data_IF_851066450151
#
_entry.id   IF_851066450151
#
_cell.length_a   1.000
_cell.length_b   1.000
_cell.length_c   1.000
_cell.angle_alpha   90.00
_cell.angle_beta   90.00
_cell.angle_gamma   90.00
#
_symmetry.space_group_name_H-M   'P 1'
#
loop_
_entity.id
_entity.type
_entity.pdbx_description
1 polymer ?
#
# COMPACT_ATOMS: atom_id res chain seq x y z
N UNK A 1 15.01 -8.92 -24.88
CA UNK A 1 15.16 -10.20 -25.69
C UNK A 1 16.43 -10.34 -26.07
N UNK A 2 17.63 -11.19 -25.15
CA UNK A 2 18.65 -10.97 -25.50
C UNK A 2 18.55 -12.76 -26.66
N UNK A 3 19.08 -12.51 -28.00
CA UNK A 3 19.37 -14.03 -28.85
C UNK A 3 20.42 -14.26 -28.60
N UNK A 4 20.65 -15.76 -27.90
CA UNK A 4 22.10 -16.03 -28.14
C UNK A 4 21.84 -17.46 -29.19
N UNK A 5 22.88 -17.69 -30.29
CA UNK A 5 22.36 -18.28 -31.31
C UNK A 5 23.78 -19.17 -31.02
N UNK A 6 23.15 -20.69 -31.00
CA UNK A 6 24.57 -21.66 -31.24
C UNK A 6 24.43 -22.12 -32.66
N UNK A 7 25.68 -21.80 -33.51
CA UNK A 7 26.29 -22.65 -34.89
C UNK A 7 26.50 -24.39 -34.36
N UNK A 8 25.89 -25.15 -34.80
CA UNK A 8 26.17 -26.30 -34.95
C UNK A 8 25.94 -27.26 -36.36
N UNK A 9 27.07 -27.23 -36.95
CA UNK A 9 27.22 -27.32 -38.33
C UNK A 9 26.41 -26.25 -39.29
N UNK A 10 26.38 -25.24 -38.95
CA UNK A 10 26.07 -23.78 -40.02
C UNK A 10 24.66 -23.24 -40.06
N UNK A 11 23.92 -24.97 -39.02
CA UNK A 11 22.69 -24.45 -38.67
C UNK A 11 22.54 -23.15 -38.00
N UNK A 12 21.59 -21.97 -37.75
CA UNK A 12 21.25 -21.45 -36.58
C UNK A 12 19.95 -22.18 -35.79
N UNK A 13 20.43 -22.69 -33.98
CA UNK A 13 19.17 -23.03 -33.99
C UNK A 13 18.47 -22.14 -32.34
N UNK A 14 17.61 -21.65 -32.83
CA UNK A 14 17.12 -20.77 -32.09
C UNK A 14 16.89 -21.54 -30.65
N UNK A 15 17.34 -21.00 -29.70
CA UNK A 15 17.23 -21.16 -28.78
C UNK A 15 16.17 -20.73 -27.80
N UNK A 16 14.73 -21.27 -27.84
CA UNK A 16 13.95 -21.17 -27.41
C UNK A 16 14.11 -20.80 -25.73
N UNK A 17 14.47 -19.58 -25.27
CA UNK A 17 14.34 -20.20 -23.59
C UNK A 17 13.26 -20.02 -23.19
N UNK A 18 12.64 -21.45 -22.69
CA UNK A 18 12.23 -21.57 -21.79
C UNK A 18 11.90 -21.16 -20.41
N UNK A 19 11.40 -20.42 -19.63
CA UNK A 19 11.92 -19.92 -18.63
C UNK A 19 12.11 -21.17 -17.62
N UNK A 20 12.82 -21.74 -17.60
CA UNK A 20 12.99 -22.64 -15.93
C UNK A 20 11.67 -22.27 -14.87
N UNK A 21 11.16 -23.18 -14.55
CA UNK A 21 10.33 -23.19 -13.95
C UNK A 21 10.61 -24.38 -12.49
N UNK A 22 10.52 -23.45 -11.21
CA UNK A 22 10.50 -24.31 -10.33
C UNK A 22 9.08 -25.69 -10.32
N UNK A 23 8.84 -26.83 -9.86
CA UNK A 23 7.88 -27.72 -9.34
C UNK A 23 7.98 -27.79 -7.75
N UNK A 24 6.79 -27.17 -7.43
CA UNK A 24 6.00 -27.72 -6.53
C UNK A 24 5.11 -28.41 -5.97
N UNK A 25 5.32 -29.63 -4.88
CA UNK A 25 4.48 -30.45 -4.87
C UNK A 25 3.83 -29.97 -3.53
N UNK A 26 2.58 -29.64 -3.38
CA UNK A 26 1.28 -29.71 -2.79
C UNK A 26 0.54 -30.75 -2.45
N UNK A 27 -0.04 -30.92 -1.18
CA UNK A 27 -1.21 -32.07 -0.86
C UNK A 27 -2.73 -31.64 -1.76
N UNK A 28 -2.61 -30.29 -1.94
CA UNK A 28 -3.89 -29.82 -2.32
C UNK A 28 -3.51 -28.80 -3.41
N UNK A 29 -4.01 -28.23 -4.19
CA UNK A 29 -4.14 -26.72 -4.80
C UNK A 29 -5.67 -26.22 -4.86
N UNK A 30 -5.02 -25.17 -3.59
CA UNK A 30 -6.66 -24.31 -3.31
C UNK A 30 -6.22 -22.72 -3.75
N UNK A 31 -7.46 -22.10 -3.47
CA UNK A 31 -7.23 -20.80 -3.89
C UNK A 31 -6.18 -19.67 -3.35
N UNK A 32 -6.03 -20.09 -1.82
CA UNK A 32 -5.04 -19.61 -1.14
C UNK A 32 -3.60 -19.92 -0.99
N UNK A 33 -3.03 -21.25 -1.59
CA UNK A 33 -1.88 -21.89 -2.31
C UNK A 33 -1.55 -20.61 -3.78
N UNK A 34 -2.41 -20.46 -4.71
CA UNK A 34 -2.30 -20.25 -5.40
C UNK A 34 -2.15 -18.32 -4.92
N UNK A 35 -2.67 -18.09 -4.82
CA UNK A 35 -2.44 -16.51 -4.44
C UNK A 35 -0.74 -16.29 -3.83
N UNK A 36 -0.62 -16.89 -2.70
CA UNK A 36 0.38 -16.68 -1.73
C UNK A 36 2.14 -17.27 -2.60
N UNK A 37 1.56 -18.62 -3.49
CA UNK A 37 3.09 -18.60 -4.04
C UNK A 37 2.70 -17.62 -5.23
N UNK A 38 1.96 -17.17 -6.05
CA UNK A 38 2.22 -16.44 -7.04
C UNK A 38 2.31 -14.94 -6.74
N UNK A 39 2.39 -14.37 -5.49
CA UNK A 39 2.83 -13.85 -4.27
C UNK A 39 4.48 -13.53 -4.60
N UNK A 40 4.71 -14.31 -3.80
CA UNK A 40 5.92 -15.43 -3.04
C UNK A 40 6.96 -15.57 -4.16
N UNK A 41 6.62 -16.36 -5.09
CA UNK A 41 7.61 -16.78 -6.26
C UNK A 41 7.71 -15.47 -7.48
N UNK A 42 6.75 -15.55 -8.17
CA UNK A 42 6.62 -14.95 -9.74
C UNK A 42 6.37 -13.57 -9.21
N UNK A 43 6.29 -13.02 -8.30
CA UNK A 43 5.53 -11.13 -7.90
C UNK A 43 7.15 -10.73 -6.99
N UNK A 44 7.47 -11.23 -6.20
CA UNK A 44 8.72 -11.00 -5.33
C UNK A 44 9.84 -11.56 -5.61
N UNK A 45 9.72 -12.78 -5.59
CA UNK A 45 10.97 -13.50 -6.18
C UNK A 45 11.19 -13.64 -7.69
N UNK A 46 10.90 -13.70 -8.80
CA UNK A 46 10.65 -13.44 -10.16
C UNK A 46 10.48 -14.92 -10.78
N UNK A 47 10.56 -15.95 -10.23
CA UNK A 47 10.50 -17.53 -10.44
C UNK A 47 8.96 -17.96 -10.76
N UNK A 48 8.98 -18.59 -12.03
CA UNK A 48 7.96 -19.29 -12.53
C UNK A 48 7.63 -20.79 -11.85
N UNK A 49 7.04 -21.26 -11.74
CA UNK A 49 6.31 -22.47 -11.21
C UNK A 49 4.93 -22.98 -11.66
N UNK A 50 5.48 -24.15 -11.57
CA UNK A 50 4.07 -24.90 -11.98
C UNK A 50 3.93 -26.00 -10.15
N UNK A 51 2.49 -26.17 -10.35
CA UNK A 51 2.33 -27.06 -8.98
C UNK A 51 2.12 -28.50 -9.25
N UNK A 52 2.07 -29.69 -8.52
CA UNK A 52 1.80 -30.73 -8.70
C UNK A 52 1.00 -31.37 -7.26
N UNK A 53 0.38 -32.38 -7.37
CA UNK A 53 -0.14 -33.12 -5.97
C UNK A 53 0.71 -34.67 -6.71
N UNK A 54 1.11 -35.17 -7.42
CA UNK A 54 1.92 -36.95 -7.31
C UNK A 54 3.12 -36.82 -7.50
N UNK A 55 3.65 -37.05 -6.08
CA UNK A 55 5.04 -37.81 -5.50
C UNK A 55 6.05 -38.47 -6.79
N UNK A 56 5.22 -39.10 -7.60
CA UNK A 56 5.56 -39.40 -8.85
C UNK A 56 6.07 -38.22 -9.77
N UNK A 57 5.28 -37.87 -10.14
CA UNK A 57 5.79 -36.68 -10.91
C UNK A 57 7.00 -35.83 -10.81
N UNK A 58 6.70 -35.95 -9.20
CA UNK A 58 8.10 -34.23 -8.34
C UNK A 58 9.37 -35.11 -8.40
N UNK A 59 9.15 -36.30 -8.39
CA UNK A 59 10.86 -37.42 -7.52
C UNK A 59 11.50 -37.55 -9.25
N UNK A 60 10.01 -37.84 -10.24
CA UNK A 60 10.90 -37.91 -11.59
C UNK A 60 11.30 -36.34 -12.34
N UNK A 61 10.89 -35.71 -11.33
CA UNK A 61 11.25 -34.45 -12.29
C UNK A 61 12.87 -33.92 -11.80
N UNK A 62 13.46 -33.25 -13.15
CA UNK A 62 14.87 -33.30 -12.98
C UNK A 62 14.88 -31.40 -13.47
N UNK A 63 14.93 -30.90 -12.00
CA UNK A 63 15.11 -29.64 -12.20
C UNK A 63 15.03 -28.68 -10.79
N UNK A 64 14.75 -27.30 -10.70
CA UNK A 64 14.76 -26.76 -9.62
C UNK A 64 13.48 -27.09 -8.92
N UNK A 65 12.93 -28.08 -7.63
CA UNK A 65 11.66 -28.08 -6.97
C UNK A 65 11.83 -27.88 -5.62
N UNK A 66 10.37 -27.84 -5.04
CA UNK A 66 10.37 -27.90 -3.81
C UNK A 66 9.24 -28.17 -3.09
N UNK A 67 8.76 -29.25 -1.48
CA UNK A 67 8.14 -30.02 -1.41
C UNK A 67 7.11 -28.98 -0.27
N UNK A 68 6.68 -28.66 -0.40
CA UNK A 68 5.56 -27.78 0.68
C UNK A 68 4.07 -28.61 0.82
N UNK A 69 4.42 -29.61 2.02
CA UNK A 69 3.67 -30.31 3.02
C UNK A 69 4.09 -30.35 4.65
N UNK A 70 3.19 -31.62 4.72
CA UNK A 70 2.99 -31.98 6.23
C UNK A 70 4.45 -32.53 6.83
N UNK A 71 4.87 -33.68 5.86
CA UNK A 71 6.23 -34.55 5.94
C UNK A 71 7.17 -34.33 5.01
N UNK A 72 8.31 -33.95 4.78
CA UNK A 72 9.47 -34.57 4.09
C UNK A 72 9.74 -35.68 3.30
N UNK A 73 10.04 -35.61 2.09
CA UNK A 73 10.01 -36.34 1.12
C UNK A 73 11.27 -36.44 0.28
N UNK A 74 12.24 -37.35 1.67
CA UNK A 74 13.21 -37.48 0.87
C UNK A 74 14.67 -36.17 1.51
N UNK A 75 15.32 -36.06 0.74
CA UNK A 75 16.47 -34.80 0.83
C UNK A 75 16.37 -33.44 -0.03
N UNK A 76 14.70 -33.51 -0.69
CA UNK A 76 14.04 -32.14 -1.92
C UNK A 76 14.17 -31.16 -0.20
N UNK A 77 14.32 -29.69 -1.19
CA UNK A 77 13.84 -29.04 -0.38
C UNK A 77 12.43 -28.56 0.10
N UNK A 78 12.28 -28.28 1.11
CA UNK A 78 10.91 -28.41 2.31
C UNK A 78 10.55 -27.72 3.11
N UNK A 79 9.09 -26.96 2.52
CA UNK A 79 8.86 -26.22 3.61
C UNK A 79 7.13 -26.76 4.52
N UNK A 80 7.33 -27.07 5.49
CA UNK A 80 6.60 -28.15 6.67
C UNK A 80 5.09 -26.46 6.34
N UNK A 81 4.04 -27.25 6.11
CA UNK A 81 2.76 -26.60 6.03
C UNK A 81 1.96 -26.97 7.23
N UNK A 82 1.33 -25.35 7.52
CA UNK A 82 0.12 -25.48 8.56
C UNK A 82 -1.32 -25.55 7.80
N UNK A 83 -2.30 -25.73 8.23
CA UNK A 83 -3.30 -25.47 7.78
C UNK A 83 -3.99 -24.28 7.13
N UNK A 84 -4.07 -23.38 7.60
CA UNK A 84 -4.46 -21.72 6.99
C UNK A 84 -4.69 -21.95 5.36
N UNK A 85 -4.15 -22.54 4.70
CA UNK A 85 -4.02 -22.64 3.00
C UNK A 85 -4.79 -23.53 3.05
N UNK A 86 -5.42 -24.63 3.49
CA UNK A 86 -5.88 -25.79 2.85
C UNK A 86 -7.48 -25.61 3.44
N UNK A 87 -7.97 -24.99 4.51
CA UNK A 87 -9.24 -24.42 4.84
C UNK A 87 -9.75 -23.37 4.02
N UNK A 88 -10.78 -23.18 3.99
CA UNK A 88 -12.15 -22.56 3.78
C UNK A 88 -12.46 -21.34 4.28
N UNK A 89 -13.04 -21.95 5.66
CA UNK A 89 -13.80 -21.11 6.83
C UNK A 89 -12.69 -19.86 7.24
N UNK A 90 -13.21 -18.35 7.38
CA UNK A 90 -12.53 -17.67 8.72
C UNK A 90 -12.74 -18.52 9.77
N UNK A 91 -11.82 -18.55 10.49
CA UNK A 91 -12.34 -18.65 11.99
C UNK A 91 -10.90 -18.04 13.14
N UNK A 92 -11.32 -18.17 14.00
CA UNK A 92 -9.62 -17.62 15.06
C UNK A 92 -8.57 -18.63 14.91
N UNK A 93 -7.23 -18.06 14.46
CA UNK A 93 -6.51 -18.90 14.12
C UNK A 93 -5.25 -19.11 15.77
N UNK A 94 -4.55 -20.14 15.88
CA UNK A 94 -4.16 -20.61 16.80
C UNK A 94 -2.77 -20.82 16.57
N UNK A 95 -1.77 -20.25 16.42
CA UNK A 95 -0.26 -20.55 15.88
C UNK A 95 0.64 -19.86 17.34
N UNK A 96 1.80 -20.61 17.16
CA UNK A 96 3.33 -20.00 18.06
C UNK A 96 3.64 -19.32 17.10
N UNK A 97 4.43 -18.28 17.85
CA UNK A 97 5.53 -17.42 16.96
C UNK A 97 6.66 -17.65 17.25
N UNK A 98 7.63 -17.49 16.45
CA UNK A 98 9.45 -17.79 16.59
C UNK A 98 9.92 -16.73 16.07
N UNK A 99 11.13 -16.89 16.89
CA UNK A 99 12.18 -16.04 15.85
C UNK A 99 12.79 -15.95 15.01
N UNK A 100 12.54 -14.81 14.02
CA UNK A 100 13.14 -15.09 12.91
C UNK A 100 14.28 -14.05 12.45
N UNK A 101 15.67 -14.39 12.42
CA UNK A 101 16.48 -13.14 11.86
C UNK A 101 16.32 -12.36 12.43
N UNK A 102 16.46 -10.85 12.11
CA UNK A 102 15.81 -9.11 13.25
C UNK A 102 14.26 -9.54 13.63
N UNK A 103 13.55 -10.63 13.16
CA UNK A 103 12.20 -10.63 13.50
C UNK A 103 11.40 -11.28 13.79
N UNK A 104 10.20 -11.11 13.76
CA UNK A 104 9.85 -12.48 14.44
C UNK A 104 8.81 -13.63 13.78
N UNK A 105 8.05 -14.54 13.34
CA UNK A 105 7.05 -15.05 12.51
C UNK A 105 6.08 -15.82 13.44
N UNK A 106 4.45 -15.78 12.94
CA UNK A 106 3.75 -16.97 13.39
C UNK A 106 3.85 -18.06 12.21
N UNK A 107 3.21 -18.67 13.14
CA UNK A 107 2.87 -20.17 12.47
C UNK A 107 4.08 -20.95 12.75
N UNK A 108 5.09 -21.14 13.43
CA UNK A 108 6.17 -22.03 14.14
C UNK A 108 5.77 -23.16 13.47
N UNK A 109 7.09 -23.83 13.01
CA UNK A 109 6.91 -25.67 12.76
C UNK A 109 8.00 -26.14 13.20
N UNK A 110 7.98 -27.22 13.60
CA UNK A 110 8.85 -27.98 14.19
C UNK A 110 9.34 -29.43 13.42
N UNK A 111 10.76 -30.02 13.29
CA UNK A 111 10.92 -30.67 12.84
C UNK A 111 12.38 -30.29 11.98
N UNK A 112 13.24 -31.70 11.58
CA UNK A 112 14.44 -31.37 10.96
C UNK A 112 14.35 -31.01 9.29
N UNK A 113 15.21 -30.40 8.82
CA UNK A 113 14.80 -30.38 7.16
C UNK A 113 13.90 -29.09 6.67
N UNK A 114 13.58 -28.53 7.33
CA UNK A 114 13.09 -27.46 6.91
C UNK A 114 13.47 -26.10 6.50
N UNK A 115 13.34 -25.56 5.42
CA UNK A 115 14.09 -24.31 4.54
C UNK A 115 13.85 -23.11 5.74
N UNK A 116 12.36 -23.19 6.22
CA UNK A 116 12.36 -21.98 7.34
C UNK A 116 11.59 -22.37 8.74
N UNK A 117 12.08 -22.03 9.94
CA UNK A 117 11.33 -22.48 11.12
C UNK A 117 10.32 -22.14 11.25
N UNK A 118 9.08 -21.93 9.86
CA UNK A 118 7.77 -21.51 10.27
C UNK A 118 7.08 -21.81 9.03
N UNK A 119 5.73 -21.57 8.84
CA UNK A 119 5.09 -21.57 7.55
C UNK A 119 5.47 -20.61 6.63
N UNK A 120 6.20 -20.18 5.94
CA UNK A 120 6.54 -19.19 5.57
C UNK A 120 5.13 -18.39 4.83
N UNK A 121 4.51 -19.40 3.96
CA UNK A 121 3.27 -19.04 2.75
C UNK A 121 1.97 -18.65 3.79
N UNK A 122 2.00 -19.90 4.58
CA UNK A 122 0.32 -19.62 5.37
C UNK A 122 0.81 -17.54 6.46
N UNK A 123 2.25 -17.49 7.55
CA UNK A 123 2.54 -15.96 7.67
C UNK A 123 1.78 -15.54 6.48
N UNK A 124 2.71 -15.34 5.76
CA UNK A 124 2.73 -14.44 3.94
C UNK A 124 0.85 -14.10 4.03
N UNK A 125 0.09 -15.19 3.84
CA UNK A 125 -1.07 -15.03 3.34
C UNK A 125 -2.32 -14.42 4.49
N UNK A 126 -1.76 -14.87 5.65
CA UNK A 126 -2.89 -13.91 7.21
C UNK A 126 -2.17 -12.87 6.85
N UNK A 127 -1.14 -12.18 6.85
CA UNK A 127 -1.04 -11.01 6.90
C UNK A 127 -1.49 -9.94 5.32
N UNK A 128 -1.31 -10.97 4.09
CA UNK A 128 -1.39 -10.24 2.77
C UNK A 128 -3.07 -10.14 2.87
N UNK A 129 -3.80 -11.00 3.16
CA UNK A 129 -5.11 -11.41 3.12
C UNK A 129 -5.84 -10.77 4.55
N UNK A 130 -5.15 -9.92 5.09
CA UNK A 130 -5.87 -9.25 6.35
C UNK A 130 -6.55 -9.92 7.38
N UNK A 131 -5.96 -11.31 7.60
CA UNK A 131 -7.19 -12.03 7.96
C UNK A 131 -8.01 -12.01 9.23
N UNK A 132 -7.52 -11.04 10.31
CA UNK A 132 -7.10 -10.83 11.80
C UNK A 132 -8.84 -9.62 11.25
N UNK A 133 -8.58 -8.68 10.36
CA UNK A 133 -9.75 -7.56 10.32
C UNK A 133 -10.89 -7.87 10.06
N UNK A 134 -11.05 -9.91 9.35
CA UNK A 134 -12.04 -10.06 9.42
C UNK A 134 -12.89 -11.09 10.82
N UNK A 135 -11.69 -10.97 11.69
CA UNK A 135 -12.25 -11.74 13.50
C UNK A 135 -12.35 -10.64 13.77
N UNK A 136 -11.85 -9.77 13.85
CA UNK A 136 -11.94 -8.40 15.41
C UNK A 136 -12.89 -7.88 14.94
N UNK A 137 -14.19 -7.65 15.68
CA UNK A 137 -14.96 -6.04 15.82
C UNK A 137 -14.44 -5.04 16.31
N UNK A 138 -13.19 -4.71 16.83
CA UNK A 138 -12.63 -3.40 17.61
C UNK A 138 -12.19 -2.38 16.48
N UNK A 139 -13.30 -1.10 16.79
CA UNK A 139 -13.06 0.01 15.32
C UNK A 139 -12.77 1.41 16.93
N UNK A 140 -11.75 1.80 16.13
CA UNK A 140 -11.95 3.75 16.59
C UNK A 140 -13.25 4.23 16.49
N UNK A 141 -12.96 5.49 17.11
CA UNK A 141 -13.72 6.52 16.86
C UNK A 141 -14.63 6.74 15.32
N UNK A 142 -13.77 6.58 14.15
CA UNK A 142 -14.25 7.06 12.78
C UNK A 142 -14.78 5.04 12.04
N UNK A 143 -15.06 4.10 13.05
CA UNK A 143 -14.64 2.67 12.47
C UNK A 143 -14.02 2.09 11.92
N UNK A 144 -12.52 2.78 11.96
CA UNK A 144 -11.09 2.02 11.35
C UNK A 144 -10.47 1.20 11.94
N UNK A 145 -10.04 -0.33 11.82
CA UNK A 145 -9.49 -0.95 12.50
C UNK A 145 -8.56 -0.41 12.73
N UNK A 146 -7.97 -0.86 14.45
CA UNK A 146 -7.09 -0.72 15.25
C UNK A 146 -5.98 -1.24 14.76
N UNK A 147 -4.54 -0.68 14.83
CA UNK A 147 -3.21 -1.08 15.04
C UNK A 147 -2.68 -2.17 15.87
N UNK A 148 -3.21 -1.97 16.98
CA UNK A 148 -3.38 -2.65 18.52
C UNK A 148 -3.89 -3.63 18.50
N UNK A 149 -4.94 -4.02 17.27
CA UNK A 149 -5.63 -5.74 17.32
C UNK A 149 -4.61 -6.27 16.43
N UNK A 150 -3.60 -6.05 16.29
CA UNK A 150 -2.97 -6.55 15.57
C UNK A 150 -1.93 -7.42 15.54
N UNK A 151 -1.53 -8.83 15.22
CA UNK A 151 -0.09 -9.31 15.57
C UNK A 151 1.05 -8.69 15.74
N UNK A 152 1.09 -8.17 14.78
CA UNK A 152 2.30 -7.20 14.17
C UNK A 152 2.48 -6.17 15.11
N UNK A 153 1.68 -5.21 15.80
CA UNK A 153 1.96 -4.78 16.56
C UNK A 153 1.89 -5.29 18.16
N UNK A 154 1.46 -5.96 18.63
CA UNK A 154 1.67 -7.38 19.57
C UNK A 154 3.07 -7.43 19.76
N UNK A 155 3.82 -7.64 18.38
CA UNK A 155 5.17 -8.03 18.24
C UNK A 155 6.59 -6.95 18.26
N UNK A 156 5.89 -5.69 17.76
CA UNK A 156 6.80 -4.73 17.75
C UNK A 156 7.60 -4.66 16.43
N UNK A 157 6.46 -5.44 15.32
CA UNK A 157 6.93 -5.72 13.61
C UNK A 157 5.95 -4.82 12.47
N UNK A 158 5.78 -4.04 13.15
CA UNK A 158 4.67 -3.14 12.24
C UNK A 158 5.70 -1.84 11.23
N UNK A 159 6.95 -1.72 11.55
CA UNK A 159 8.03 -0.89 10.82
C UNK A 159 8.59 -2.22 10.04
N UNK A 160 8.13 -3.48 9.95
CA UNK A 160 8.89 -4.49 9.21
C UNK A 160 8.60 -4.69 7.90
N UNK A 161 8.66 -4.79 6.57
CA UNK A 161 8.01 -5.20 5.55
C UNK A 161 8.09 -6.85 5.63
N UNK A 162 7.53 -7.65 6.18
CA UNK A 162 8.29 -8.86 6.69
C UNK A 162 8.01 -9.86 5.58
N UNK A 163 6.79 -9.59 4.65
CA UNK A 163 6.19 -10.58 3.63
C UNK A 163 7.75 -10.73 2.77
N UNK A 164 8.44 -9.33 2.76
CA UNK A 164 9.15 -9.17 1.49
C UNK A 164 10.50 -9.85 1.96
N UNK A 165 10.41 -9.85 3.25
CA UNK A 165 11.85 -9.66 4.26
C UNK A 165 11.92 -11.41 4.16
N UNK A 166 11.02 -12.64 4.31
CA UNK A 166 10.61 -13.80 4.30
C UNK A 166 10.87 -13.96 2.96
N UNK A 167 10.15 -13.49 2.04
CA UNK A 167 10.18 -14.08 0.87
C UNK A 167 11.76 -13.98 0.18
N UNK A 168 12.91 -12.82 0.48
CA UNK A 168 14.26 -12.88 0.03
C UNK A 168 15.41 -13.39 0.68
N UNK A 169 14.49 -14.27 2.04
CA UNK A 169 15.11 -15.51 3.01
C UNK A 169 14.82 -16.84 2.20
N UNK A 170 13.47 -17.17 1.79
CA UNK A 170 13.27 -18.84 1.39
C UNK A 170 13.53 -18.50 0.15
N UNK A 171 13.91 -17.43 -0.73
CA UNK A 171 14.86 -17.16 -2.19
C UNK A 171 16.80 -17.93 -1.78
N UNK A 172 16.86 -17.07 -1.13
CA UNK A 172 18.56 -17.41 -0.37
C UNK A 172 18.67 -18.91 0.02
N UNK A 173 17.99 -19.10 0.59
CA UNK A 173 17.82 -20.44 1.23
C UNK A 173 17.88 -21.46 -0.03
N UNK A 174 16.81 -21.14 -0.61
CA UNK A 174 16.47 -22.10 -2.24
C UNK A 174 17.70 -21.67 -2.75
N UNK A 175 18.59 -20.60 -3.27
CA UNK A 175 19.75 -20.57 -3.98
C UNK A 175 21.07 -21.68 -3.26
N UNK A 176 20.76 -21.84 -1.70
CA UNK A 176 21.71 -22.76 -1.20
C UNK A 176 21.92 -23.88 -1.66
N UNK A 177 20.51 -24.49 -2.17
CA UNK A 177 20.58 -25.48 -2.82
C UNK A 177 20.82 -25.83 -4.05
N UNK A 178 20.22 -24.96 -5.02
CA UNK A 178 20.06 -24.81 -6.37
C UNK A 178 20.77 -23.01 -6.42
N UNK A 179 22.52 -23.53 -6.99
CA UNK A 179 23.13 -21.67 -6.94
C UNK A 179 22.54 -21.08 -8.29
N UNK A 180 22.39 -21.53 -9.20
CA UNK A 180 21.83 -20.99 -10.63
C UNK A 180 20.05 -20.89 -10.64
N UNK A 181 19.69 -20.59 -10.06
CA UNK A 181 18.10 -20.27 -9.46
C UNK A 181 17.87 -18.32 -9.85
N UNK A 182 17.32 -18.69 -10.48
CA UNK A 182 17.00 -16.93 -11.39
C UNK A 182 16.34 -16.36 -10.65
N UNK A 183 16.50 -15.85 -9.55
CA UNK A 183 15.78 -14.85 -8.22
C UNK A 183 16.35 -13.44 -8.91
N UNK A 184 15.15 -12.62 -8.68
CA UNK A 184 15.21 -11.02 -9.60
C UNK A 184 15.70 -10.50 -8.28
N UNK A 185 16.56 -9.47 -8.41
CA UNK A 185 16.89 -8.25 -7.93
C UNK A 185 15.96 -7.41 -7.78
N UNK A 186 15.14 -7.49 -6.72
CA UNK A 186 14.02 -6.29 -6.66
C UNK A 186 14.94 -5.02 -6.49
N UNK A 187 13.74 -3.67 -6.96
CA UNK A 187 14.64 -2.26 -6.93
C UNK A 187 13.52 -1.27 -6.42
N UNK A 188 14.31 -0.91 -5.11
CA UNK A 188 13.27 0.11 -4.96
C UNK A 188 12.58 1.58 -5.63
N UNK A 189 11.67 1.69 -5.12
CA UNK A 189 10.44 2.69 -5.66
C UNK A 189 9.57 3.72 -4.75
N UNK A 190 10.23 4.82 -5.50
CA UNK A 190 9.16 5.82 -3.92
C UNK A 190 7.97 6.32 -5.02
N UNK A 191 6.72 6.53 -4.58
CA UNK A 191 6.14 7.16 -5.22
C UNK A 191 4.99 7.84 -3.91
N UNK A 192 5.03 9.14 -4.50
CA UNK A 192 4.58 10.11 -3.51
C UNK A 192 3.25 10.18 -3.86
N UNK A 193 2.43 10.61 -2.37
CA UNK A 193 0.60 10.77 -2.95
C UNK A 193 0.04 12.01 -2.35
N UNK A 194 -0.80 12.62 -3.27
CA UNK A 194 -1.05 13.73 -2.06
C UNK A 194 -2.69 14.23 -2.18
N UNK A 195 -2.78 14.14 -1.02
CA UNK A 195 -4.75 13.55 -0.65
C UNK A 195 -5.23 15.56 -0.74
N UNK A 196 -5.92 15.62 -1.22
CA UNK A 196 -6.79 17.26 -1.28
C UNK A 196 -7.99 17.30 -1.19
N UNK A 197 -8.17 17.05 0.39
CA UNK A 197 -9.14 17.61 1.47
C UNK A 197 -9.80 18.45 1.14
N UNK A 198 -9.32 19.75 1.18
CA UNK A 198 -9.59 20.75 0.77
C UNK A 198 -8.38 21.92 0.15
N UNK A 199 -8.72 22.53 -1.20
CA UNK A 199 -7.44 22.90 -2.03
C UNK A 199 -7.14 24.36 -1.15
N UNK A 200 -7.81 24.48 -0.39
CA UNK A 200 -7.89 26.05 0.00
C UNK A 200 -8.45 26.31 1.44
N UNK A 201 -7.57 26.55 2.22
CA UNK A 201 -8.72 27.01 3.35
C UNK A 201 -9.24 27.93 3.42
N UNK A 202 -9.18 29.11 2.57
CA UNK A 202 -9.90 30.74 2.54
C UNK A 202 -10.46 30.88 1.48
N UNK A 203 -9.94 30.77 0.19
CA UNK A 203 -10.70 31.01 -1.19
C UNK A 203 -11.46 30.03 -1.93
N UNK A 204 -12.16 30.63 -2.62
CA UNK A 204 -13.31 29.57 -3.08
C UNK A 204 -14.20 28.71 -2.59
N UNK A 205 -14.65 29.55 -1.28
CA UNK A 205 -15.42 28.53 -0.35
C UNK A 205 -17.20 29.03 -0.01
N UNK A 206 -16.74 30.15 -1.45
CA UNK A 206 -18.76 30.82 -1.61
C UNK A 206 -18.80 31.85 0.11
N UNK A 207 -19.84 32.38 -0.95
CA UNK A 207 -20.27 33.53 0.43
C UNK A 207 -20.52 33.41 1.65
N UNK A 208 -21.55 31.96 1.87
CA UNK A 208 -22.00 31.96 3.40
C UNK A 208 -21.05 30.65 3.88
N UNK A 209 -19.78 30.43 3.33
CA UNK A 209 -18.82 29.84 4.18
C UNK A 209 -18.02 30.82 4.54
N UNK A 210 -17.89 31.58 3.71
CA UNK A 210 -16.37 32.69 3.95
C UNK A 210 -16.99 33.54 5.06
N UNK A 211 -18.26 33.97 4.98
CA UNK A 211 -19.07 35.03 5.96
C UNK A 211 -19.09 34.16 7.25
N UNK A 212 -19.60 32.55 6.99
CA UNK A 212 -19.76 31.71 8.68
C UNK A 212 -18.64 31.58 9.01
N UNK A 213 -17.26 31.28 8.44
CA UNK A 213 -16.11 31.42 8.71
C UNK A 213 -15.87 32.45 10.07
N UNK A 214 -15.42 33.86 9.09
CA UNK A 214 -15.35 34.85 9.57
C UNK A 214 -16.42 35.39 10.77
N UNK A 215 -17.18 34.90 11.13
CA UNK A 215 -18.20 35.30 12.05
C UNK A 215 -18.14 33.86 13.01
N UNK A 216 -17.54 32.67 12.56
CA UNK A 216 -16.84 31.66 13.58
C UNK A 216 -15.25 32.47 14.64
N UNK A 217 -14.75 32.76 13.22
CA UNK A 217 -13.09 33.45 13.97
C UNK A 217 -13.50 34.50 14.81
N UNK A 218 -14.17 35.54 14.62
CA UNK A 218 -14.89 36.43 15.26
C UNK A 218 -15.28 36.07 16.75
N UNK A 219 -16.48 34.99 16.66
CA UNK A 219 -16.88 34.05 17.86
C UNK A 219 -15.72 33.53 19.38
N UNK A 220 -14.61 32.79 18.14
CA UNK A 220 -13.71 32.91 19.16
C UNK A 220 -12.41 33.25 19.34
N UNK A 221 -12.35 35.25 19.38
CA UNK A 221 -11.82 35.62 19.63
C UNK A 221 -10.50 35.49 18.33
N UNK A 222 -10.45 34.94 17.54
CA UNK A 222 -8.70 34.68 16.66
C UNK A 222 -8.40 35.95 15.62
N UNK A 223 -7.89 36.65 16.82
CA UNK A 223 -7.70 38.16 15.96
C UNK A 223 -6.81 37.77 14.45
N UNK A 224 -5.81 37.04 14.28
CA UNK A 224 -5.05 36.56 14.02
C UNK A 224 -5.39 35.53 12.66
N UNK A 225 -6.43 34.81 12.89
CA UNK A 225 -6.96 33.99 11.16
C UNK A 225 -7.93 35.22 10.60
N UNK A 226 -8.89 36.06 11.72
CA UNK A 226 -9.40 37.22 11.54
C UNK A 226 -8.17 37.83 10.08
N UNK A 227 -7.24 38.04 10.45
CA UNK A 227 -6.38 39.00 10.09
C UNK A 227 -5.60 38.11 8.64
N UNK A 228 -5.42 36.99 8.97
CA UNK A 228 -4.75 35.94 7.84
C UNK A 228 -6.16 35.95 6.51
N UNK A 229 -7.24 35.63 7.33
CA UNK A 229 -8.36 35.48 5.84
C UNK A 229 -8.48 36.65 5.58
N UNK A 230 -8.58 37.74 5.48
CA UNK A 230 -8.58 39.00 5.19
C UNK A 230 -7.34 39.75 4.12
N UNK A 231 -6.24 39.04 4.44
CA UNK A 231 -5.32 39.29 3.53
C UNK A 231 -5.27 38.55 2.76
N UNK A 232 -5.65 37.04 2.77
CA UNK A 232 -5.75 36.41 1.36
C UNK A 232 -7.19 36.17 0.56
N UNK A 233 -8.09 36.76 1.13
CA UNK A 233 -9.08 36.95 0.30
C UNK A 233 -8.82 38.11 -0.34
N UNK A 234 -7.93 39.31 -0.26
CA UNK A 234 -7.42 40.16 -0.69
C UNK A 234 -6.53 40.23 -1.43
N UNK A 235 -5.79 38.79 -1.80
CA UNK A 235 -4.85 38.75 -2.72
C UNK A 235 -3.28 38.76 -1.74
N UNK A 236 -3.06 39.29 -0.66
CA UNK A 236 -2.28 39.80 0.02
C UNK A 236 -1.03 39.11 0.57
N UNK A 237 -1.84 38.13 0.47
CA UNK A 237 -1.31 36.41 1.09
C UNK A 237 -1.41 35.19 0.51
N UNK A 238 -0.50 34.57 0.33
CA UNK A 238 -1.15 33.32 -0.27
C UNK A 238 -1.71 32.53 0.19
N UNK A 239 -2.61 31.43 0.13
CA UNK A 239 -3.29 30.63 0.69
C UNK A 239 -2.65 29.58 1.52
N UNK A 240 -2.88 29.30 2.85
CA UNK A 240 -2.16 28.28 3.72
C UNK A 240 -2.30 27.07 2.98
N UNK A 241 -2.99 26.64 2.14
CA UNK A 241 -3.04 25.27 1.72
C UNK A 241 -2.89 24.78 0.34
N UNK A 242 -2.67 26.50 -0.59
CA UNK A 242 -1.96 26.37 -2.13
C UNK A 242 -0.86 26.20 -1.61
N UNK A 243 0.27 25.03 -1.92
CA UNK A 243 1.05 24.59 -2.18
C UNK A 243 1.79 24.02 -3.36
N UNK A 244 0.68 24.43 -4.30
CA UNK A 244 0.65 23.41 -5.65
C UNK A 244 1.90 23.93 -6.59
N UNK A 245 2.79 24.63 -6.39
CA UNK A 245 4.08 25.60 -6.66
C UNK A 245 4.74 24.71 -6.56
N UNK A 246 4.97 24.70 -4.98
CA UNK A 246 5.77 23.89 -4.31
C UNK A 246 5.77 22.50 -4.72
N UNK A 247 4.81 22.49 -4.79
CA UNK A 247 4.74 20.35 -5.29
C UNK A 247 5.35 20.26 -6.61
N UNK A 248 5.16 20.93 -7.70
CA UNK A 248 5.10 21.16 -8.74
C UNK A 248 6.99 21.28 -8.82
N UNK A 249 7.18 22.64 -8.29
CA UNK A 249 8.98 22.55 -7.46
C UNK A 249 9.52 21.28 -7.84
N UNK A 250 9.08 20.54 -6.71
CA UNK A 250 9.52 18.99 -6.34
C UNK A 250 9.56 18.13 -7.33
N UNK A 251 8.16 18.22 -7.94
CA UNK A 251 8.41 17.04 -9.02
C UNK A 251 8.80 16.96 -10.25
N UNK A 252 9.34 18.61 -10.48
CA UNK A 252 10.18 18.97 -11.86
C UNK A 252 12.21 18.47 -10.91
N UNK A 253 11.91 18.94 -9.54
CA UNK A 253 13.81 18.69 -9.11
C UNK A 253 14.50 17.58 -9.08
N UNK A 254 12.66 16.24 -8.70
CA UNK A 254 13.58 15.31 -8.45
C UNK A 254 12.59 14.01 -9.34
N UNK A 255 12.08 14.69 -10.35
CA UNK A 255 11.56 13.62 -11.74
C UNK A 255 10.30 12.90 -10.96
N UNK A 256 9.81 13.06 -10.23
CA UNK A 256 8.50 12.39 -9.43
C UNK A 256 7.78 11.87 -10.31
N UNK A 257 6.74 11.09 -9.64
CA UNK A 257 5.39 10.56 -10.73
C UNK A 257 3.99 10.55 -9.51
N UNK A 258 3.77 11.60 -8.76
CA UNK A 258 2.89 11.71 -8.06
C UNK A 258 1.47 11.30 -8.45
N UNK A 259 0.62 10.60 -7.27
CA UNK A 259 -0.58 10.61 -7.41
C UNK A 259 -1.35 11.74 -6.89
N UNK A 260 -2.60 12.09 -6.96
CA UNK A 260 -3.31 13.35 -6.31
C UNK A 260 -4.49 12.37 -5.94
N UNK A 261 -5.34 12.63 -4.87
CA UNK A 261 -6.28 11.79 -4.30
C UNK A 261 -7.12 13.05 -4.20
N UNK A 262 -8.94 13.60 -5.21
CA UNK A 262 -9.16 14.50 -4.85
C UNK A 262 -10.56 14.41 -3.84
N UNK A 263 -10.98 15.15 -3.06
CA UNK A 263 -11.79 14.84 -1.85
C UNK A 263 -12.62 15.83 -2.79
N UNK A 264 -14.18 15.08 -3.18
CA UNK A 264 -15.40 16.41 -4.25
C UNK A 264 -16.28 15.53 -4.01
N UNK A 265 -16.84 14.76 -2.48
CA UNK A 265 -17.98 14.73 -2.10
C UNK A 265 -18.85 16.12 -1.52
N UNK A 266 -20.20 16.09 -1.38
CA UNK A 266 -20.86 17.11 -0.52
C UNK A 266 -19.91 17.67 0.40
N UNK A 267 -20.46 19.04 1.32
CA UNK A 267 -19.80 19.89 2.04
C UNK A 267 -20.58 19.20 3.25
N UNK A 268 -19.82 18.32 4.55
CA UNK A 268 -20.20 17.85 6.08
C UNK A 268 -19.13 18.15 7.04
N UNK A 269 -19.80 17.44 7.88
CA UNK A 269 -18.90 17.20 9.19
C UNK A 269 -17.32 17.68 8.80
N UNK A 270 -17.26 16.09 8.41
CA UNK A 270 -16.02 15.61 8.26
C UNK A 270 -15.71 15.88 6.11
N UNK A 271 -16.21 16.58 5.80
CA UNK A 271 -15.84 16.43 4.06
C UNK A 271 -15.87 17.86 3.95
N UNK A 272 -14.79 18.71 4.46
CA UNK A 272 -14.74 20.17 4.02
C UNK A 272 -14.27 20.76 3.06
N UNK A 273 -14.03 20.13 1.49
CA UNK A 273 -13.64 20.01 0.31
C UNK A 273 -14.46 21.25 -0.03
N UNK A 274 -13.84 22.08 -1.41
CA UNK A 274 -14.32 22.71 -2.28
C UNK A 274 -15.29 21.93 -3.25
N UNK A 275 -16.24 22.45 -3.72
CA UNK A 275 -17.47 22.31 -4.46
C UNK A 275 -17.22 22.05 -6.01
N UNK A 276 -16.82 20.78 -6.88
CA UNK A 276 -16.74 21.16 -8.16
C UNK A 276 -17.62 21.80 -8.97
N UNK A 277 -18.69 22.85 -8.48
CA UNK A 277 -19.24 23.77 -9.35
C UNK A 277 -18.45 24.83 -9.43
N UNK A 278 -17.11 24.78 -8.25
CA UNK A 278 -16.10 26.17 -8.60
C UNK A 278 -15.29 25.70 -9.92
N UNK A 279 -15.01 27.24 -10.53
CA UNK A 279 -14.37 26.62 -12.00
C UNK A 279 -12.82 27.04 -11.62
N UNK A 280 -12.34 27.11 -10.54
CA UNK A 280 -11.22 27.56 -10.20
C UNK A 280 -10.49 26.30 -9.57
N UNK A 281 -11.54 25.21 -8.70
CA UNK A 281 -11.29 23.58 -8.40
C UNK A 281 -11.37 22.76 -9.48
N UNK A 282 -12.50 23.03 -10.20
CA UNK A 282 -12.06 22.26 -11.86
C UNK A 282 -10.60 22.25 -12.75
N UNK A 283 -9.94 23.79 -12.65
CA UNK A 283 -9.30 24.47 -13.35
C UNK A 283 -7.85 23.63 -13.00
N UNK A 284 -7.97 23.80 -11.38
CA UNK A 284 -6.80 23.03 -10.62
C UNK A 284 -7.14 22.03 -10.58
N UNK A 285 -7.79 20.99 -10.59
CA UNK A 285 -7.92 19.34 -10.80
C UNK A 285 -7.52 18.98 -12.31
N UNK A 286 -8.04 19.92 -13.11
CA UNK A 286 -7.05 19.65 -15.02
C UNK A 286 -5.39 19.80 -14.92
N UNK A 287 -5.38 21.11 -13.86
CA UNK A 287 -3.92 21.00 -14.03
C UNK A 287 -2.95 19.53 -13.54
N UNK A 288 -3.98 19.54 -12.25
CA UNK A 288 -3.39 18.47 -11.68
C UNK A 288 -3.13 17.30 -12.20
N UNK A 289 -4.04 16.57 -13.45
CA UNK A 289 -4.08 15.44 -14.42
C UNK A 289 -3.57 16.01 -15.13
N UNK A 290 -2.83 17.30 -16.27
CA UNK A 290 -2.06 17.08 -16.88
C UNK A 290 -0.58 16.48 -17.13
N UNK A 291 -0.20 16.34 -15.73
CA UNK A 291 1.47 16.27 -15.23
C UNK A 291 1.36 15.44 -14.18
N UNK A 292 0.56 14.44 -13.77
CA UNK A 292 0.05 13.44 -12.47
C UNK A 292 -1.02 12.88 -12.78
N UNK A 293 -1.37 11.59 -12.58
CA UNK A 293 -2.20 10.86 -11.91
C UNK A 293 -2.98 11.33 -11.09
N UNK A 294 -4.54 11.00 -10.72
CA UNK A 294 -5.58 11.50 -10.32
C UNK A 294 -6.64 10.30 -10.03
N UNK A 295 -7.27 10.12 -8.75
CA UNK A 295 -7.70 9.21 -8.21
C UNK A 295 -8.84 9.87 -7.45
N UNK A 296 -9.71 9.34 -7.16
CA UNK A 296 -11.10 9.81 -6.75
C UNK A 296 -10.39 9.50 -4.81
N UNK A 297 -10.50 10.23 -4.34
CA UNK A 297 -10.87 10.29 -2.15
C UNK A 297 -12.11 10.52 -1.51
N UNK A 298 -12.61 9.18 -1.89
CA UNK A 298 -14.26 9.09 -1.50
C UNK A 298 -14.44 9.51 -0.35
N UNK A 299 -15.69 10.18 -0.36
CA UNK A 299 -15.83 11.08 1.19
C UNK A 299 -16.20 10.28 2.39
N UNK A 300 -16.07 10.70 3.34
CA UNK A 300 -16.78 10.36 4.50
C UNK A 300 -18.07 9.83 4.70
N UNK A 301 -18.86 10.64 4.42
CA UNK A 301 -20.32 10.70 4.10
C UNK A 301 -20.57 9.34 2.87
N UNK A 302 -19.60 8.81 1.87
CA UNK A 302 -20.07 7.95 1.00
C UNK A 302 -19.45 6.17 1.05
N UNK A 303 -18.72 6.49 2.78
CA UNK A 303 -18.81 5.21 3.01
C UNK A 303 -19.83 3.90 3.49
N UNK A 304 -19.45 2.84 2.38
CA UNK A 304 -20.74 2.06 2.54
C UNK A 304 -21.51 2.77 1.52
N UNK A 305 -21.43 3.71 0.84
CA UNK A 305 -23.06 4.38 -0.01
C UNK A 305 -22.90 4.36 -1.40
N UNK A 306 -22.47 3.32 -2.04
CA UNK A 306 -21.89 3.07 -3.34
C UNK A 306 -22.71 3.83 -4.60
N UNK A 307 -24.24 4.46 -4.00
CA UNK A 307 -24.78 5.87 -5.10
C UNK A 307 -23.88 6.80 -4.63
N UNK A 308 -23.64 7.42 -4.10
CA UNK A 308 -22.71 8.42 -3.34
C UNK A 308 -21.53 8.34 -3.99
N UNK A 309 -20.60 7.26 -3.51
CA UNK A 309 -19.37 7.04 -4.45
C UNK A 309 -19.34 6.58 -5.92
N UNK A 310 -20.38 6.46 -6.11
CA UNK A 310 -20.96 6.39 -7.86
C UNK A 310 -20.93 8.07 -8.16
N UNK A 311 -21.42 8.59 -8.05
CA UNK A 311 -22.13 10.12 -8.15
C UNK A 311 -20.25 10.64 -7.75
N UNK A 312 -19.62 10.69 -6.83
CA UNK A 312 -18.20 11.26 -6.54
C UNK A 312 -17.60 11.34 -7.80
N UNK A 313 -16.99 9.32 -8.00
CA UNK A 313 -16.01 9.12 -9.20
C UNK A 313 -17.05 9.45 -10.17
N UNK A 314 -17.97 9.50 -10.82
CA UNK A 314 -18.88 9.92 -11.74
C UNK A 314 -18.29 11.74 -12.31
N UNK A 315 -18.48 12.31 -11.11
CA UNK A 315 -18.75 13.84 -10.97
C UNK A 315 -17.24 14.32 -11.51
N UNK A 316 -15.97 13.43 -10.63
CA UNK A 316 -14.44 13.92 -11.08
C UNK A 316 -14.53 12.96 -12.48
N UNK A 317 -14.51 11.66 -13.18
CA UNK A 317 -14.42 11.50 -14.31
C UNK A 317 -14.83 12.81 -15.27
N UNK A 318 -15.84 13.23 -15.33
CA UNK A 318 -16.55 14.47 -15.97
C UNK A 318 -15.16 15.64 -16.54
N UNK A 319 -14.80 16.06 -14.96
CA UNK A 319 -13.96 17.31 -14.87
C UNK A 319 -12.50 16.76 -15.30
N UNK A 320 -12.06 15.44 -15.25
CA UNK A 320 -10.86 15.36 -16.15
C UNK A 320 -11.15 14.60 -17.65
N UNK A 321 -12.32 14.27 -18.26
CA UNK A 321 -12.48 13.63 -19.21
C UNK A 321 -11.58 11.95 -19.52
N UNK A 322 -11.95 11.80 -18.60
CA UNK A 322 -11.46 10.02 -18.13
C UNK A 322 -11.74 9.62 -17.34
N UNK A 323 -11.91 8.24 -17.30
CA UNK A 323 -12.25 7.28 -16.27
C UNK A 323 -11.35 6.90 -15.33
N UNK A 324 -11.72 7.15 -13.87
CA UNK A 324 -11.26 6.47 -12.94
C UNK A 324 -10.44 5.71 -12.24
N UNK A 325 -9.55 5.36 -12.23
CA UNK A 325 -9.44 3.95 -11.91
C UNK A 325 -8.36 3.45 -10.27
N UNK A 326 -8.02 5.02 -10.11
CA UNK A 326 -7.69 4.69 -8.43
C UNK A 326 -8.74 5.41 -7.56
N UNK A 327 -8.18 4.66 -6.27
CA UNK A 327 -8.73 5.56 -4.70
C UNK A 327 -8.09 5.34 -3.53
N UNK A 328 -7.99 6.25 -2.85
CA UNK A 328 -7.91 6.26 -1.22
C UNK A 328 -8.91 6.87 -0.66
N UNK A 329 -9.41 5.78 0.26
CA UNK A 329 -10.79 6.34 1.34
C UNK A 329 -10.35 7.40 2.06
N UNK A 330 -11.15 8.71 2.56
CA UNK A 330 -11.00 9.88 3.03
C UNK A 330 -11.19 8.75 4.76
N UNK A 331 -10.11 10.05 5.60
CA UNK A 331 -9.85 9.58 7.02
C UNK A 331 -9.28 7.95 6.52
N UNK A 332 -8.73 7.11 6.14
CA UNK A 332 -8.53 5.77 5.94
C UNK A 332 -9.40 4.40 6.15
N UNK A 333 -10.50 5.34 5.88
CA UNK A 333 -11.94 4.79 6.39
C UNK A 333 -12.29 3.56 5.72
N UNK A 334 -11.85 2.15 6.10
CA UNK A 334 -12.57 1.09 5.20
C UNK A 334 -12.70 0.06 6.13
N UNK A 335 -14.00 -1.01 5.62
CA UNK A 335 -14.23 -2.55 6.29
C UNK A 335 -14.15 -3.51 5.05
N UNK A 336 -13.10 -4.41 5.62
CA UNK A 336 -12.58 -5.63 4.57
C UNK A 336 -14.12 -6.69 4.93
N UNK A 337 -14.36 -7.01 3.71
CA UNK A 337 -14.44 -6.67 2.46
C UNK A 337 -14.93 -5.94 1.66
N UNK A 338 -16.15 -5.44 2.48
CA UNK A 338 -17.27 -4.62 1.60
C UNK A 338 -16.66 -3.72 1.12
N UNK A 339 -15.51 -2.65 1.72
CA UNK A 339 -15.04 -1.66 1.23
C UNK A 339 -14.55 -1.77 -0.65
N UNK A 340 -13.81 -2.94 -0.25
CA UNK A 340 -13.14 -3.24 -1.76
C UNK A 340 -14.15 -3.80 -2.64
N UNK A 341 -15.37 -5.06 -1.90
CA UNK A 341 -16.32 -5.26 -3.04
C UNK A 341 -16.87 -3.97 -3.79
N UNK A 342 -17.16 -2.77 -2.83
CA UNK A 342 -17.24 -1.89 -3.62
C UNK A 342 -16.53 -0.98 -4.75
N UNK A 343 -15.59 -0.85 -4.28
CA UNK A 343 -14.78 -0.31 -5.73
C UNK A 343 -14.06 -1.37 -6.80
N UNK A 344 -14.43 -2.47 -6.52
CA UNK A 344 -14.70 -3.25 -7.57
C UNK A 344 -15.81 -3.32 -8.37
N UNK A 345 -17.06 -3.35 -8.20
CA UNK A 345 -18.39 -2.52 -8.03
C UNK A 345 -18.16 -1.79 -9.33
N UNK A 346 -17.46 -0.37 -8.79
CA UNK A 346 -17.49 0.91 -9.39
C UNK A 346 -16.22 0.53 -10.57
N UNK A 347 -15.68 -0.22 -10.66
CA UNK A 347 -14.63 -0.49 -11.93
C UNK A 347 -13.03 0.23 -11.17
N UNK A 348 -12.92 0.35 -9.95
CA UNK A 348 -11.70 0.98 -9.39
C UNK A 348 -10.56 -0.50 -9.51
N UNK A 349 -9.65 0.07 -10.21
CA UNK A 349 -8.56 -0.97 -10.45
C UNK A 349 -7.25 -0.76 -9.31
N UNK A 350 -7.83 -0.01 -8.52
CA UNK A 350 -5.93 0.28 -7.86
C UNK A 350 -6.36 1.42 -6.46
N UNK A 351 -6.29 0.51 -5.28
CA UNK A 351 -6.82 1.28 -4.10
C UNK A 351 -5.50 1.78 -3.10
N UNK A 352 -5.16 2.55 -2.53
CA UNK A 352 -4.00 3.23 -1.94
C UNK A 352 -4.25 3.41 -0.38
N UNK A 353 -5.75 2.80 0.20
CA UNK A 353 -5.96 3.07 1.26
C UNK A 353 -5.14 2.02 2.96
N UNK A 354 -4.53 1.03 2.06
CA UNK A 354 -3.84 0.24 2.84
C UNK A 354 -2.65 0.51 3.79
N UNK A 355 -2.85 1.07 4.93
CA UNK A 355 -2.15 1.90 6.19
C UNK A 355 -2.66 2.41 7.19
N UNK A 356 -2.34 2.00 8.00
CA UNK A 356 -2.81 2.90 9.70
C UNK A 356 -2.99 4.49 9.70
N UNK A 357 -3.72 5.06 10.51
CA UNK A 357 -3.65 6.29 10.29
C UNK A 357 -3.26 6.98 11.91
N UNK A 358 -2.89 5.63 12.81
CA UNK A 358 -2.33 6.02 14.13
C UNK A 358 -1.41 5.69 14.56
N UNK A 359 -0.57 4.74 13.41
CA UNK A 359 0.75 4.18 13.50
C UNK A 359 1.45 4.32 12.06
N UNK A 360 2.63 4.41 11.59
CA UNK A 360 3.44 4.30 10.70
C UNK A 360 4.01 2.71 10.40
N UNK A 361 3.80 2.27 9.51
CA UNK A 361 4.78 0.98 8.89
C UNK A 361 3.38 0.23 8.00
N UNK A 362 3.75 -0.87 8.00
CA UNK A 362 3.10 -1.97 6.80
C UNK A 362 1.79 -2.59 7.57
N UNK A 363 1.25 -1.65 7.60
CA UNK A 363 -0.65 -2.44 7.75
C UNK A 363 -0.59 -4.20 7.57
N UNK A 364 -0.39 -4.09 5.72
CA UNK A 364 -0.43 -5.57 5.20
C UNK A 364 1.09 -6.52 5.45
N UNK A 365 2.12 -6.09 6.29
CA UNK A 365 3.19 -6.70 6.27
C UNK A 365 4.01 -6.93 5.43
N UNK A 366 3.86 -6.00 4.11
CA UNK A 366 4.29 -5.91 3.05
C UNK A 366 4.75 -4.76 2.15
N UNK A 367 5.68 -4.43 1.63
CA UNK A 367 6.51 -3.03 0.89
C UNK A 367 6.13 -2.68 -0.87
N UNK A 368 5.20 -4.15 -1.45
CA UNK A 368 4.40 -3.83 -3.00
C UNK A 368 2.90 -4.24 -2.75
N UNK A 369 2.88 -3.75 -3.78
CA UNK A 369 1.28 -4.14 -4.58
C UNK A 369 1.04 -5.42 -4.79
N UNK A 370 -0.34 -5.72 -4.05
CA UNK A 370 -0.70 -7.27 -4.23
C UNK A 370 -2.20 -7.06 -4.29
N UNK A 371 -2.66 -8.21 -4.73
CA UNK A 371 -4.26 -8.54 -5.33
C UNK A 371 -5.24 -8.58 -3.69
N UNK A 372 -5.79 -7.69 -4.12
CA UNK A 372 -6.94 -8.47 -3.12
C UNK A 372 -7.86 -9.57 -3.25
N UNK A 373 -7.18 -10.26 -1.91
CA UNK A 373 -8.39 -11.84 -1.52
C UNK A 373 -9.26 -11.53 -0.73
N UNK A 374 -10.23 -11.51 -1.63
CA UNK A 374 -11.71 -11.93 -0.32
C UNK A 374 -11.86 -13.20 0.42
N UNK A 375 -11.75 -12.74 1.53
CA UNK A 375 -11.87 -14.10 2.03
C UNK A 375 -13.09 -14.84 2.40
N UNK A 376 -13.91 -13.38 2.27
CA UNK A 376 -15.78 -14.41 2.46
C UNK A 376 -15.87 -14.82 1.02
N UNK A 377 -15.30 -14.96 -0.54
CA UNK A 377 -15.52 -15.40 -0.99
C UNK A 377 -14.62 -16.85 -1.15
N UNK A 378 -13.46 -16.80 -0.92
CA UNK A 378 -11.93 -17.33 -0.56
C UNK A 378 -11.54 -17.39 -2.44
N UNK A 379 -11.45 -16.58 -2.64
CA UNK A 379 -10.70 -15.87 -3.94
C UNK A 379 -9.86 -14.26 -4.21
N UNK A 380 -8.91 -14.90 -4.83
CA UNK A 380 -8.30 -13.40 -6.10
C UNK A 380 -9.30 -12.11 -6.54
N UNK A 381 -8.91 -11.53 -6.28
CA UNK A 381 -9.64 -10.04 -6.87
C UNK A 381 -8.80 -9.61 -8.40
N UNK A 382 -9.37 -8.76 -8.69
CA UNK A 382 -8.50 -7.85 -9.67
C UNK A 382 -7.85 -6.57 -8.82
N UNK A 383 -8.22 -6.20 -8.09
CA UNK A 383 -8.57 -4.91 -7.18
C UNK A 383 -6.78 -5.06 -6.67
N UNK A 384 -5.58 -4.30 -7.13
CA UNK A 384 -4.60 -4.07 -6.52
C UNK A 384 -4.69 -2.58 -5.61
N UNK A 385 -3.96 -3.68 -4.41
CA UNK A 385 -3.76 -2.93 -3.52
C UNK A 385 -2.21 -2.15 -3.21
N UNK A 386 -2.14 -1.06 -2.81
CA UNK A 386 -1.09 0.15 -2.58
C UNK A 386 -0.86 0.26 -1.24
N UNK A 387 0.06 -0.39 -0.48
CA UNK A 387 0.13 -0.36 0.94
C UNK A 387 1.17 0.98 0.95
N UNK A 388 0.67 2.05 1.83
CA UNK A 388 1.51 3.18 2.52
C UNK A 388 1.84 2.68 3.49
N UNK A 389 2.98 3.64 3.61
CA UNK A 389 3.95 3.18 5.11
C UNK A 389 3.81 3.99 6.11
N UNK A 390 3.72 5.60 5.47
CA UNK A 390 3.69 6.37 6.29
C UNK A 390 2.86 7.66 6.16
N UNK A 391 2.34 8.69 6.67
CA UNK A 391 1.42 9.54 6.73
C UNK A 391 1.41 10.90 7.56
N UNK A 392 1.94 12.04 6.72
CA UNK A 392 2.27 13.00 7.69
C UNK A 392 1.10 13.20 9.16
N UNK A 393 0.00 13.01 9.06
CA UNK A 393 -0.89 13.31 9.79
C UNK A 393 -0.44 12.21 11.04
N UNK A 394 0.05 11.16 10.75
CA UNK A 394 0.28 9.47 11.61
C UNK A 394 1.22 10.69 12.53
N UNK A 395 2.64 10.97 11.99
CA UNK A 395 3.81 11.12 12.94
C UNK A 395 3.40 12.60 13.79
N UNK A 396 2.65 13.43 12.95
CA UNK A 396 2.28 14.76 13.24
C UNK A 396 1.00 14.97 14.88
N UNK A 397 -0.06 14.76 14.21
CA UNK A 397 -1.47 14.27 14.86
C UNK A 397 -1.74 13.21 16.05
N UNK A 398 -1.02 12.13 15.24
CA UNK A 398 -1.26 10.85 16.05
C UNK A 398 0.17 10.73 17.26
N UNK A 399 0.95 10.37 16.51
CA UNK A 399 2.12 10.25 17.40
C UNK A 399 2.57 11.59 17.83
N UNK A 400 2.45 12.36 17.86
CA UNK A 400 2.77 13.90 18.24
C UNK A 400 4.38 14.20 18.12
N UNK A 401 5.10 13.85 16.92
CA UNK A 401 6.06 13.74 16.69
C UNK A 401 6.34 15.32 16.42
N UNK A 402 8.09 15.89 16.29
CA UNK A 402 8.23 17.14 15.74
C UNK A 402 8.97 16.27 14.43
N UNK A 403 9.37 17.48 13.76
CA UNK A 403 9.69 17.51 12.29
C UNK A 403 11.35 17.06 12.45
N UNK A 404 12.19 17.00 13.23
CA UNK A 404 13.36 16.31 13.12
C UNK A 404 13.20 14.58 13.05
N UNK A 405 12.66 14.39 14.25
CA UNK A 405 11.78 13.16 14.60
C UNK A 405 11.13 12.13 13.68
N UNK A 406 10.66 12.99 12.91
CA UNK A 406 9.22 12.71 12.21
C UNK A 406 10.59 12.24 10.73
N UNK A 407 11.52 13.24 10.83
CA UNK A 407 12.09 12.54 9.13
C UNK A 407 13.00 11.37 9.85
N UNK A 408 13.52 11.64 11.43
CA UNK A 408 14.02 10.38 11.75
C UNK A 408 13.46 8.79 11.18
N UNK A 409 12.01 9.08 11.72
CA UNK A 409 11.10 7.92 11.29
C UNK A 409 11.20 7.78 9.59
N UNK A 410 10.84 8.82 8.84
CA UNK A 410 10.48 8.56 7.59
C UNK A 410 12.11 8.12 7.22
N UNK A 411 13.07 8.49 7.39
CA UNK A 411 14.65 7.71 6.80
C UNK A 411 14.24 5.65 7.19
N UNK A 412 13.83 5.57 8.41
CA UNK A 412 14.09 4.93 8.92
C UNK A 412 13.02 3.69 7.99
N UNK A 413 11.65 4.01 7.80
CA UNK A 413 10.78 3.05 7.09
C UNK A 413 11.41 3.14 5.75
N UNK A 414 12.27 4.05 5.11
CA UNK A 414 12.49 4.14 3.78
C UNK A 414 13.93 2.91 3.67
N UNK A 415 14.55 3.11 4.14
CA UNK A 415 15.70 2.37 4.39
C UNK A 415 15.13 0.81 4.36
N UNK A 416 14.24 0.03 5.46
CA UNK A 416 13.72 -0.64 5.21
C UNK A 416 12.94 -1.46 3.91
N UNK A 417 12.53 -0.14 3.47
CA UNK A 417 12.19 -0.67 2.12
C UNK A 417 13.01 -0.66 1.31
N UNK A 418 14.17 -0.23 1.20
CA UNK A 418 15.39 -0.30 0.16
C UNK A 418 15.65 -1.41 0.20
N UNK A 419 15.95 -1.87 1.93
CA UNK A 419 16.49 -3.39 1.93
C UNK A 419 15.54 -4.54 1.62
N UNK A 420 14.91 -4.19 0.96
CA UNK A 420 14.07 -5.26 0.27
C UNK A 420 13.57 -4.93 -0.95
N UNK A 421 14.22 -4.18 -1.47
CA UNK A 421 13.70 -3.53 -2.82
C UNK A 421 12.34 -3.22 -3.54
N UNK A 422 11.50 -3.19 -2.71
CA UNK A 422 9.85 -2.45 -2.27
C UNK A 422 9.68 -1.42 -3.07
N UNK A 423 8.47 -1.12 -2.55
CA UNK A 423 7.56 -0.05 -2.77
C UNK A 423 7.44 1.09 -1.84
N UNK A 424 8.55 2.24 -1.23
CA UNK A 424 7.44 2.97 -0.26
C UNK A 424 6.90 4.35 -0.95
N UNK A 425 5.65 4.11 -0.49
CA UNK A 425 4.57 5.19 -0.72
C UNK A 425 4.51 6.04 1.02
N UNK A 426 4.69 7.29 0.18
CA UNK A 426 3.96 8.37 1.16
C UNK A 426 2.88 9.35 0.99
N UNK A 427 1.97 9.32 1.87
CA UNK A 427 0.91 9.65 1.75
C UNK A 427 1.37 11.64 2.55
N UNK A 428 0.68 12.16 1.57
CA UNK A 428 0.97 13.74 2.15
C UNK A 428 -0.24 14.49 1.57
N UNK A 429 -0.56 15.59 2.88
CA UNK A 429 -1.44 16.98 2.34
C UNK A 429 -0.67 18.00 2.08
N UNK A 430 -1.72 18.59 1.37
CA UNK A 430 -1.16 20.12 0.25
C UNK A 430 -1.27 20.66 2.08
N UNK A 431 -2.20 20.85 2.64
CA UNK A 431 -2.08 21.79 4.06
C UNK A 431 -0.48 21.54 4.43
N UNK A 432 -0.50 20.23 4.97
CA UNK A 432 1.60 19.83 5.34
C UNK A 432 2.55 20.60 4.15
N UNK A 433 2.13 20.67 3.83
CA UNK A 433 3.43 20.90 2.15
C UNK A 433 3.13 22.60 2.30
N UNK A 434 1.73 23.27 2.83
CA UNK A 434 2.16 25.01 2.97
C UNK A 434 2.54 25.45 4.10
N UNK A 435 3.27 24.83 4.92
CA UNK A 435 4.05 25.16 5.78
C UNK A 435 3.44 25.81 7.20
N UNK A 436 2.24 26.32 6.94
CA UNK A 436 1.37 26.94 8.02
C UNK A 436 1.32 26.73 9.41
N UNK A 437 1.47 27.39 10.23
CA UNK A 437 0.67 27.16 11.51
C UNK A 437 1.53 25.59 12.34
N UNK A 438 0.74 24.52 12.32
CA UNK A 438 0.96 23.29 13.27
C UNK A 438 2.12 22.63 12.28
N UNK A 439 2.33 23.08 10.77
CA UNK A 439 2.82 22.71 9.91
C UNK A 439 4.09 23.64 9.45
N UNK A 440 4.60 24.53 10.04
CA UNK A 440 5.64 25.44 9.90
C UNK A 440 6.94 23.71 9.77
N UNK A 441 8.06 23.97 8.67
CA UNK A 441 9.38 22.93 8.83
C UNK A 441 8.84 22.02 8.16
N UNK A 442 7.56 21.58 7.68
CA UNK A 442 7.47 20.30 7.24
C UNK A 442 7.65 20.00 6.06
N UNK A 443 7.46 21.50 5.12
CA UNK A 443 7.59 21.37 3.90
C UNK A 443 9.30 20.70 3.46
N UNK A 444 9.95 21.83 4.27
CA UNK A 444 11.68 21.71 4.39
C UNK A 444 11.89 20.06 4.86
N UNK A 445 11.50 19.38 5.80
CA UNK A 445 11.70 18.15 5.96
C UNK A 445 10.89 17.15 5.10
N UNK A 446 10.00 17.41 4.34
CA UNK A 446 9.57 16.61 2.86
C UNK A 446 10.85 16.80 2.15
N UNK A 447 11.00 17.91 1.84
CA UNK A 447 12.31 18.02 0.68
C UNK A 447 13.81 17.29 1.05
N UNK A 448 13.98 17.16 2.68
CA UNK A 448 15.36 16.35 2.92
C UNK A 448 15.09 14.95 3.00
N UNK A 449 14.02 14.72 3.23
CA UNK A 449 13.38 13.50 2.66
C UNK A 449 13.39 12.67 1.41
N UNK A 450 12.71 13.95 -0.18
CA UNK A 450 13.68 13.66 -0.95
C UNK A 450 14.78 13.22 -1.21
N UNK A 451 16.06 14.14 -0.97
CA UNK A 451 16.75 13.83 -0.88
C UNK A 451 17.96 13.38 -0.74
N UNK A 452 17.22 12.66 0.65
CA UNK A 452 18.18 11.36 0.82
C UNK A 452 16.55 10.05 0.70
N UNK A 453 16.01 9.85 -0.15
CA UNK A 453 15.34 9.00 -1.24
C UNK A 453 16.19 8.72 -2.55
N UNK A 454 16.69 9.82 -2.84
CA UNK A 454 17.30 10.04 -4.25
C UNK A 454 19.25 10.22 -4.33
N UNK A 455 19.36 10.31 -2.99
CA UNK A 455 21.11 9.98 -2.36
C UNK A 455 21.08 8.68 -2.56
#
# INVERSE_FOLDING_TARGET
MIFFCTIVDGIEIPFIFVPMKMLILVPKVTGRVMYVFDLMFRQLLGLEFDLTTSEEQFMAFEGFKMHYGTQRIEDEPFVKSDELLFERHIHEQSFRTVGFEETVAPYAVFGNGNLMPFDVFAASFFLVSRYEEYLSQVRDQYGRFRAESTWMFENDMLQKPLVNIWALALGKRLQAVYPDLPIKNPKFTFVPTYDIDAAWSYKHKGVYRTVGGFLKDLASGDRERIHERHQVLRGKRKDPFDSFDFQFELQKAFKLKPIYFILCGNYDTNDKNISLRKEAFRNLIKHLGDYADVGIHPSFSSYLDIDKMRTEISNLSEVLHRPLTKSRQHFLRMNLPRSYQTLIELDISDDYTMGFASQAGFRAGIADTFRFYDLENDMVTNLRVHPFALMDGTMRDYLNLDVETSLALAKQLVDEVKAVGGTFIYLTHNETLGGEKRWVGWPEMYRQLLTYIYT
#
